data_IF_357347526108
#
_entry.id   IF_357347526108
#
_cell.length_a   1.000
_cell.length_b   1.000
_cell.length_c   1.000
_cell.angle_alpha   90.00
_cell.angle_beta   90.00
_cell.angle_gamma   90.00
#
_symmetry.space_group_name_H-M   'P 1'
#
loop_
_entity.id
_entity.type
_entity.pdbx_description
1 polymer ?
#
# COMPACT_ATOMS: atom_id res chain seq x y z
N UNK A 1 39.27 6.27 25.59
CA UNK A 1 38.16 6.90 26.55
C UNK A 1 36.76 6.97 25.28
N UNK A 2 36.08 6.53 25.81
CA UNK A 2 34.70 6.20 25.57
C UNK A 2 34.30 5.76 24.28
N UNK A 3 33.43 5.26 23.79
CA UNK A 3 31.48 5.26 24.06
C UNK A 3 31.66 3.83 23.80
N UNK A 4 31.40 2.62 24.53
CA UNK A 4 30.19 1.67 24.12
C UNK A 4 28.93 2.25 24.23
N UNK A 5 28.55 1.99 22.67
CA UNK A 5 26.60 2.00 22.69
C UNK A 5 26.35 1.19 21.71
N UNK A 6 26.50 -0.13 22.28
CA UNK A 6 25.29 -1.08 21.68
C UNK A 6 24.36 -1.13 22.13
N UNK A 7 23.33 -0.49 21.12
CA UNK A 7 21.83 -0.53 20.86
C UNK A 7 21.58 -2.28 20.93
N UNK A 8 21.57 -2.36 22.17
CA UNK A 8 20.93 -4.20 22.42
C UNK A 8 19.16 -3.42 22.10
N UNK A 9 19.18 -3.56 20.79
CA UNK A 9 17.69 -4.41 20.74
C UNK A 9 17.09 -5.36 21.50
N UNK A 10 16.24 -5.40 22.85
CA UNK A 10 15.97 -6.52 23.46
C UNK A 10 15.32 -7.07 22.18
N UNK A 11 15.49 -8.47 21.79
CA UNK A 11 15.23 -8.99 21.14
C UNK A 11 13.41 -9.53 21.67
N UNK A 12 12.72 -9.23 21.34
CA UNK A 12 11.48 -9.64 21.70
C UNK A 12 11.23 -11.25 21.88
N UNK A 13 11.36 -11.57 23.08
CA UNK A 13 11.11 -13.23 23.56
C UNK A 13 9.43 -13.62 22.00
N UNK A 14 10.08 -14.38 21.49
CA UNK A 14 9.42 -15.19 20.16
C UNK A 14 8.16 -15.89 21.21
N UNK A 15 7.02 -15.55 21.70
CA UNK A 15 6.31 -16.94 22.47
C UNK A 15 6.41 -17.75 21.19
N UNK A 16 6.32 -19.02 22.36
CA UNK A 16 6.33 -20.59 21.55
C UNK A 16 5.08 -21.10 22.46
N UNK A 17 4.22 -21.37 21.52
CA UNK A 17 3.20 -21.96 21.96
C UNK A 17 3.35 -23.52 22.50
N UNK A 18 3.10 -24.05 23.30
CA UNK A 18 3.19 -25.15 23.53
C UNK A 18 2.72 -26.60 22.76
N UNK A 19 3.22 -27.42 22.27
CA UNK A 19 3.12 -28.24 21.43
C UNK A 19 1.99 -29.46 22.28
N UNK A 20 1.25 -29.64 20.89
CA UNK A 20 0.16 -31.14 21.74
C UNK A 20 1.02 -32.04 22.52
N UNK A 21 2.21 -32.71 21.50
CA UNK A 21 3.18 -33.14 22.97
C UNK A 21 3.71 -32.53 24.17
N UNK A 22 3.81 -31.50 24.03
CA UNK A 22 4.34 -30.97 25.17
C UNK A 22 3.43 -30.71 26.02
N UNK A 23 1.87 -30.71 26.01
CA UNK A 23 1.21 -30.59 26.76
C UNK A 23 0.74 -31.92 27.23
N UNK A 24 0.66 -33.22 26.47
CA UNK A 24 0.44 -34.38 27.47
C UNK A 24 2.01 -34.92 28.37
N UNK A 25 2.90 -34.25 28.30
CA UNK A 25 4.10 -34.38 28.96
C UNK A 25 3.37 -33.84 30.32
N UNK A 26 3.18 -32.63 30.50
CA UNK A 26 2.44 -31.47 31.47
C UNK A 26 1.66 -32.30 32.16
N UNK A 27 0.40 -33.19 31.77
CA UNK A 27 -0.82 -33.97 32.38
C UNK A 27 0.35 -35.11 32.95
N UNK A 28 0.95 -35.99 32.11
CA UNK A 28 1.24 -37.59 32.63
C UNK A 28 2.77 -36.55 34.12
N UNK A 29 3.35 -35.66 33.71
CA UNK A 29 4.49 -35.58 34.54
C UNK A 29 3.76 -35.07 35.97
N UNK A 30 1.88 -34.35 35.53
CA UNK A 30 1.67 -33.77 36.83
C UNK A 30 0.92 -34.89 37.36
N UNK A 31 0.38 -35.84 36.98
CA UNK A 31 -0.67 -37.22 37.25
C UNK A 31 1.13 -38.11 38.21
N UNK A 32 2.26 -37.94 37.50
CA UNK A 32 3.11 -38.16 38.45
C UNK A 32 3.58 -37.48 39.97
N UNK A 33 2.91 -36.72 40.53
CA UNK A 33 2.69 -36.17 41.45
C UNK A 33 4.23 -34.92 41.13
N UNK A 34 4.39 -34.45 40.08
CA UNK A 34 5.26 -33.41 39.82
C UNK A 34 4.53 -32.23 40.13
N UNK A 35 5.94 -31.10 40.60
CA UNK A 35 5.29 -29.81 41.21
C UNK A 35 5.05 -29.04 39.81
N UNK A 36 4.20 -27.89 39.63
CA UNK A 36 4.47 -27.57 38.15
C UNK A 36 5.46 -26.69 37.75
N UNK A 37 6.36 -26.04 39.39
CA UNK A 37 7.45 -25.33 39.29
C UNK A 37 8.08 -26.51 38.63
N UNK A 38 8.96 -27.84 39.15
CA UNK A 38 9.13 -28.88 38.33
C UNK A 38 9.11 -29.44 37.30
N UNK A 39 7.91 -29.17 36.81
CA UNK A 39 7.53 -29.45 35.18
C UNK A 39 7.95 -28.41 34.19
N UNK A 40 7.75 -27.06 34.86
CA UNK A 40 8.29 -26.15 34.19
C UNK A 40 9.58 -25.73 33.59
N UNK A 41 10.50 -26.09 34.67
CA UNK A 41 11.90 -26.17 34.70
C UNK A 41 12.31 -27.01 33.53
N UNK A 42 11.90 -28.46 33.74
CA UNK A 42 11.81 -29.73 33.07
C UNK A 42 11.32 -29.77 31.84
N UNK A 43 10.55 -28.15 31.20
CA UNK A 43 10.03 -28.82 29.82
C UNK A 43 10.77 -27.17 29.26
N UNK A 44 11.60 -26.12 30.29
CA UNK A 44 11.67 -24.55 29.20
C UNK A 44 10.60 -24.35 29.35
N UNK A 45 9.28 -24.05 30.04
CA UNK A 45 8.18 -23.61 29.88
C UNK A 45 7.92 -22.67 30.90
N UNK A 46 6.78 -21.77 31.39
CA UNK A 46 6.61 -21.14 32.19
C UNK A 46 5.37 -21.90 32.80
N UNK A 47 5.88 -21.57 34.33
CA UNK A 47 5.22 -22.32 35.17
C UNK A 47 3.24 -21.80 35.71
N UNK A 48 2.85 -20.74 34.93
CA UNK A 48 1.78 -20.24 34.41
C UNK A 48 1.07 -21.06 33.51
N UNK A 49 1.98 -20.85 32.40
CA UNK A 49 1.74 -21.95 31.33
C UNK A 49 1.23 -23.32 31.59
N UNK A 50 2.18 -24.05 32.30
CA UNK A 50 2.09 -25.64 32.72
C UNK A 50 0.63 -25.78 33.86
N UNK A 51 0.51 -24.49 34.40
CA UNK A 51 -0.65 -24.45 34.89
C UNK A 51 -1.96 -24.52 34.47
N UNK A 52 -2.09 -23.48 33.39
CA UNK A 52 -3.38 -23.36 32.40
C UNK A 52 -3.68 -24.35 31.77
N UNK A 53 -2.15 -25.24 31.35
CA UNK A 53 -2.38 -26.52 30.50
C UNK A 53 -3.28 -27.48 31.45
N UNK A 54 -2.43 -27.72 32.61
CA UNK A 54 -3.14 -28.51 33.55
C UNK A 54 -5.09 -27.99 33.80
N UNK A 55 -4.96 -26.98 34.32
CA UNK A 55 -6.58 -26.54 34.63
C UNK A 55 -7.15 -27.03 33.51
N UNK A 56 -6.67 -26.54 32.30
CA UNK A 56 -7.68 -27.27 31.01
C UNK A 56 -8.16 -28.31 31.28
N UNK A 57 -6.94 -29.31 31.44
CA UNK A 57 -7.07 -31.26 30.94
C UNK A 57 -8.26 -31.19 32.27
N UNK A 58 -8.02 -30.62 33.40
CA UNK A 58 -8.50 -31.08 34.89
C UNK A 58 -10.36 -30.65 34.32
N UNK A 59 -10.41 -30.00 33.53
CA UNK A 59 -11.95 -29.36 33.15
C UNK A 59 -12.22 -30.52 31.71
N UNK A 60 -12.20 -30.55 30.66
CA UNK A 60 -12.36 -30.88 29.58
C UNK A 60 -11.46 -32.63 29.68
N UNK A 61 -10.69 -33.32 30.14
CA UNK A 61 -9.68 -34.61 29.67
C UNK A 61 -9.53 -34.30 28.64
N UNK A 62 -8.86 -33.38 27.96
CA UNK A 62 -8.70 -33.26 26.61
C UNK A 62 -7.25 -32.15 26.97
N UNK A 63 -5.83 -32.84 26.56
CA UNK A 63 -4.76 -32.11 25.99
C UNK A 63 -4.65 -31.53 24.90
N UNK A 64 -5.85 -31.54 24.11
CA UNK A 64 -5.72 -30.84 22.56
C UNK A 64 -6.01 -28.94 23.50
N UNK A 65 -5.57 -28.20 22.67
CA UNK A 65 -5.44 -26.55 22.67
C UNK A 65 -6.90 -26.20 22.30
N UNK A 66 -7.60 -25.42 22.96
CA UNK A 66 -8.64 -25.02 22.37
C UNK A 66 -8.69 -23.88 21.80
N UNK A 67 -9.31 -23.94 20.11
CA UNK A 67 -9.67 -23.23 18.82
C UNK A 67 -9.90 -21.29 19.62
N UNK A 68 -8.85 -20.48 18.98
CA UNK A 68 -8.78 -19.38 19.60
C UNK A 68 -10.24 -18.71 19.19
N UNK A 69 -11.00 -18.09 19.82
CA UNK A 69 -12.61 -17.40 19.82
C UNK A 69 -12.75 -16.24 18.98
N UNK A 70 -11.49 -16.28 17.92
CA UNK A 70 -11.13 -15.09 17.00
C UNK A 70 -12.37 -13.89 16.39
N UNK A 71 -12.59 -13.04 16.31
CA UNK A 71 -13.39 -11.80 15.99
C UNK A 71 -14.56 -12.86 15.11
N UNK A 72 -15.68 -12.80 15.21
CA UNK A 72 -16.82 -13.45 14.66
C UNK A 72 -16.62 -12.49 13.11
N UNK A 73 -16.85 -13.39 11.88
CA UNK A 73 -17.05 -12.81 11.01
C UNK A 73 -18.20 -11.79 10.88
N UNK A 74 -18.14 -10.64 9.80
CA UNK A 74 -19.01 -9.48 9.48
C UNK A 74 -19.61 -9.84 8.66
N UNK A 75 -19.25 -10.69 7.61
CA UNK A 75 -19.57 -10.94 6.18
C UNK A 75 -20.30 -12.51 6.73
N UNK A 76 -21.08 -12.84 5.88
CA UNK A 76 -21.58 -13.96 5.15
C UNK A 76 -21.35 -15.24 4.20
N UNK A 77 -21.02 -15.71 4.40
CA UNK A 77 -19.83 -16.32 2.91
C UNK A 77 -20.96 -16.07 1.77
N UNK A 78 -22.29 -16.46 1.92
CA UNK A 78 -23.51 -15.79 0.36
C UNK A 78 -23.10 -14.30 0.11
N UNK A 79 -22.60 -13.23 0.81
CA UNK A 79 -21.83 -11.94 0.94
C UNK A 79 -20.99 -11.94 0.25
N UNK A 80 -19.63 -12.89 0.78
CA UNK A 80 -17.99 -12.80 0.60
C UNK A 80 -18.49 -13.00 -1.23
N UNK A 81 -19.63 -14.50 -1.63
CA UNK A 81 -19.41 -15.03 -2.67
C UNK A 81 -19.95 -13.91 -4.15
N UNK A 82 -21.07 -13.04 -3.48
CA UNK A 82 -21.57 -11.87 -4.34
C UNK A 82 -20.66 -10.93 -4.45
N UNK A 83 -19.77 -10.45 -3.57
CA UNK A 83 -18.85 -9.51 -3.77
C UNK A 83 -17.83 -9.96 -5.02
N UNK A 84 -17.10 -11.07 -4.60
CA UNK A 84 -15.98 -11.95 -5.37
C UNK A 84 -16.54 -11.86 -6.86
N UNK A 85 -18.21 -12.09 -7.16
CA UNK A 85 -18.72 -12.25 -8.09
C UNK A 85 -19.13 -11.15 -9.18
N UNK A 86 -19.37 -9.76 -8.24
CA UNK A 86 -19.72 -8.61 -8.71
C UNK A 86 -19.04 -7.31 -9.05
N UNK A 87 -17.74 -7.73 -7.99
CA UNK A 87 -16.56 -6.62 -7.74
C UNK A 87 -15.51 -7.43 -8.05
N UNK A 88 -14.53 -6.57 -9.04
CA UNK A 88 -13.32 -6.89 -9.32
C UNK A 88 -12.34 -5.64 -9.05
N UNK A 89 -11.11 -5.97 -8.37
CA UNK A 89 -10.39 -4.85 -8.26
C UNK A 89 -9.74 -3.94 -9.59
N UNK A 90 -10.31 -2.73 -9.05
CA UNK A 90 -9.74 -1.37 -9.95
C UNK A 90 -8.52 -0.54 -9.56
N UNK A 91 -7.99 -0.27 -10.49
CA UNK A 91 -7.20 0.89 -9.75
C UNK A 91 -7.96 2.07 -9.91
N UNK A 92 -8.11 3.04 -9.05
CA UNK A 92 -8.71 4.64 -8.98
C UNK A 92 -7.84 5.36 -9.88
N UNK A 93 -9.18 6.11 -10.74
CA UNK A 93 -8.47 7.00 -11.72
C UNK A 93 -8.28 8.87 -10.43
N UNK A 94 -6.76 8.80 -11.16
CA UNK A 94 -5.92 10.38 -10.56
C UNK A 94 -6.63 11.14 -10.89
N UNK A 95 -7.57 12.01 -9.91
CA UNK A 95 -8.04 13.45 -10.37
C UNK A 95 -7.75 14.40 -9.48
N UNK A 96 -7.60 15.79 -9.99
CA UNK A 96 -7.53 16.19 -8.61
C UNK A 96 -9.17 16.81 -8.45
N UNK A 97 -9.05 16.75 -7.14
CA UNK A 97 -10.30 16.62 -6.45
C UNK A 97 -11.19 18.47 -6.70
N UNK A 98 -11.99 18.89 -7.38
CA UNK A 98 -12.97 19.82 -7.29
C UNK A 98 -13.71 20.34 -5.99
N UNK A 99 -13.46 21.91 -5.68
CA UNK A 99 -14.34 22.23 -4.60
C UNK A 99 -15.59 22.30 -5.29
N UNK A 100 -16.92 22.33 -4.65
CA UNK A 100 -18.15 22.11 -4.70
C UNK A 100 -18.53 23.13 -5.47
N UNK A 101 -18.18 24.86 -5.66
CA UNK A 101 -17.90 25.72 -6.09
C UNK A 101 -17.61 25.70 -7.43
N UNK A 102 -16.72 24.84 -7.58
CA UNK A 102 -15.66 24.79 -9.30
C UNK A 102 -16.67 23.52 -9.71
N UNK A 103 -17.46 22.75 -9.38
CA UNK A 103 -17.74 21.71 -9.51
C UNK A 103 -19.21 22.12 -10.47
N UNK A 104 -20.02 23.79 -9.41
CA UNK A 104 -21.39 24.12 -9.82
C UNK A 104 -21.08 24.98 -11.02
N UNK A 105 -19.52 25.67 -10.90
CA UNK A 105 -19.14 26.88 -12.03
C UNK A 105 -19.32 26.14 -13.31
N UNK A 106 -18.71 24.76 -13.43
CA UNK A 106 -17.93 24.38 -14.42
C UNK A 106 -19.19 23.91 -15.22
N UNK A 107 -20.32 23.04 -14.46
CA UNK A 107 -21.41 23.03 -15.20
C UNK A 107 -21.89 23.74 -15.58
N UNK A 108 -22.69 24.85 -14.74
CA UNK A 108 -23.67 26.11 -15.51
C UNK A 108 -23.00 26.59 -16.61
N UNK A 109 -21.44 26.53 -16.49
CA UNK A 109 -20.73 27.34 -17.61
C UNK A 109 -21.05 26.10 -19.02
N UNK A 110 -20.53 24.58 -18.82
CA UNK A 110 -21.05 23.81 -19.79
C UNK A 110 -22.71 24.17 -20.29
N UNK A 111 -23.84 23.87 -19.73
CA UNK A 111 -24.77 24.12 -19.71
C UNK A 111 -25.19 25.14 -20.03
N UNK A 112 -24.47 26.58 -19.99
CA UNK A 112 -25.16 27.61 -20.34
C UNK A 112 -24.63 27.57 -22.25
N UNK A 113 -23.44 26.71 -22.16
CA UNK A 113 -22.98 27.25 -23.76
C UNK A 113 -22.97 25.44 -24.54
N UNK A 114 -24.06 24.82 -23.98
CA UNK A 114 -24.35 23.23 -24.92
C UNK A 114 -25.07 23.40 -26.05
N UNK A 115 -25.53 24.45 -26.09
CA UNK A 115 -25.88 24.34 -27.84
C UNK A 115 -25.42 25.16 -28.36
N UNK A 116 -24.05 26.14 -28.14
CA UNK A 116 -23.01 26.43 -28.87
C UNK A 116 -22.86 25.83 -29.94
N UNK A 117 -22.74 26.38 -31.66
CA UNK A 117 -21.71 25.42 -32.71
C UNK A 117 -20.92 26.88 -33.30
N UNK A 118 -21.86 28.08 -33.76
CA UNK A 118 -21.30 28.41 -34.65
C UNK A 118 -20.27 30.14 -33.88
N UNK A 119 -20.85 29.74 -32.88
CA UNK A 119 -20.05 30.53 -31.87
C UNK A 119 -19.01 30.38 -30.99
N UNK A 120 -18.75 29.49 -31.25
CA UNK A 120 -16.98 28.72 -30.95
C UNK A 120 -16.66 29.17 -31.85
N UNK A 121 -16.64 29.90 -32.93
CA UNK A 121 -16.19 30.24 -34.16
C UNK A 121 -15.43 31.81 -34.06
N UNK A 122 -15.90 32.36 -33.24
CA UNK A 122 -15.65 34.01 -32.52
C UNK A 122 -14.81 33.77 -31.06
N UNK A 123 -14.44 32.47 -30.79
CA UNK A 123 -13.45 32.09 -29.42
C UNK A 123 -11.88 31.92 -30.03
N UNK A 124 -11.08 33.01 -29.24
CA UNK A 124 -9.97 32.22 -29.29
C UNK A 124 -9.40 31.52 -28.27
N UNK A 125 -9.07 30.65 -28.06
CA UNK A 125 -8.33 29.44 -26.91
C UNK A 125 -6.93 30.09 -26.46
N UNK A 126 -6.26 30.37 -25.66
CA UNK A 126 -4.97 30.92 -24.90
C UNK A 126 -4.62 29.89 -24.02
N UNK A 127 -3.41 29.55 -23.83
CA UNK A 127 -2.93 28.43 -22.90
C UNK A 127 -1.34 28.48 -22.78
N UNK A 128 -0.86 28.47 -21.37
CA UNK A 128 0.21 28.63 -21.03
C UNK A 128 1.14 27.22 -20.72
N UNK A 129 1.96 26.33 -21.65
CA UNK A 129 2.61 25.46 -21.62
C UNK A 129 3.72 25.71 -21.53
N UNK A 130 4.70 24.49 -20.27
CA UNK A 130 5.74 24.60 -20.19
C UNK A 130 6.28 23.01 -20.86
N UNK A 131 7.31 23.52 -21.87
CA UNK A 131 7.64 22.31 -22.34
C UNK A 131 8.89 21.83 -21.51
N UNK A 132 9.42 21.09 -21.11
CA UNK A 132 10.74 20.24 -20.83
C UNK A 132 10.90 18.85 -21.73
N UNK A 133 12.67 19.75 -22.17
CA UNK A 133 13.60 19.11 -22.89
C UNK A 133 13.37 17.43 -22.35
N UNK A 134 13.71 17.45 -21.32
CA UNK A 134 14.00 15.81 -20.80
C UNK A 134 12.85 15.11 -20.30
N UNK A 135 11.36 15.57 -20.68
CA UNK A 135 10.31 14.86 -19.94
C UNK A 135 9.97 13.65 -20.63
N UNK A 136 10.94 12.72 -20.56
CA UNK A 136 10.76 11.36 -20.74
C UNK A 136 9.94 10.59 -19.34
N UNK A 137 9.27 9.80 -19.11
CA UNK A 137 8.85 9.02 -18.15
C UNK A 137 9.77 8.32 -17.14
N UNK A 138 11.27 8.06 -17.71
CA UNK A 138 12.65 7.84 -17.25
C UNK A 138 12.49 6.06 -17.00
N UNK A 139 11.14 5.02 -17.79
CA UNK A 139 11.11 3.78 -17.61
C UNK A 139 11.90 3.58 -18.71
N UNK A 140 13.28 2.98 -18.44
CA UNK A 140 13.50 1.75 -19.73
C UNK A 140 12.98 0.51 -18.96
N UNK A 141 12.24 -0.35 -19.88
CA UNK A 141 12.21 -1.76 -19.50
C UNK A 141 13.25 -2.44 -20.06
N UNK A 142 13.97 -3.14 -19.03
CA UNK A 142 14.84 -3.79 -19.32
C UNK A 142 14.67 -5.53 -19.11
N UNK A 143 15.13 -6.78 -19.77
CA UNK A 143 14.61 -7.93 -19.51
C UNK A 143 16.44 -8.30 -18.46
N UNK A 144 15.84 -8.77 -17.37
CA UNK A 144 17.21 -9.31 -16.57
C UNK A 144 16.85 -10.36 -15.92
N UNK A 145 18.15 -11.27 -15.33
CA UNK A 145 17.75 -12.06 -13.90
C UNK A 145 17.54 -11.34 -12.48
N UNK A 146 17.03 -11.60 -11.31
CA UNK A 146 16.81 -11.10 -10.50
C UNK A 146 17.90 -9.97 -9.34
N UNK A 147 19.34 -11.37 -9.54
CA UNK A 147 20.74 -10.61 -8.87
C UNK A 147 21.22 -9.42 -10.04
N UNK A 148 21.19 -9.63 -11.01
CA UNK A 148 21.69 -8.79 -12.18
C UNK A 148 21.23 -7.09 -12.32
N UNK A 149 20.63 -6.75 -11.05
CA UNK A 149 19.86 -5.47 -10.37
C UNK A 149 21.25 -4.10 -11.18
N UNK A 150 22.20 -4.70 -10.62
CA UNK A 150 23.03 -3.40 -10.11
C UNK A 150 24.40 -3.65 -11.56
N UNK A 151 24.24 -5.04 -12.78
CA UNK A 151 25.16 -4.76 -13.48
C UNK A 151 25.19 -3.51 -14.54
N UNK A 152 26.62 -2.81 -14.54
CA UNK A 152 26.31 -1.46 -15.48
C UNK A 152 25.49 -1.56 -16.59
N UNK A 153 25.51 -2.56 -17.58
CA UNK A 153 24.32 -2.71 -18.92
C UNK A 153 23.06 -2.67 -18.42
N UNK A 154 22.75 -2.67 -17.42
CA UNK A 154 21.36 -2.72 -16.84
C UNK A 154 20.59 -1.28 -16.01
N UNK A 155 22.12 -0.29 -15.95
CA UNK A 155 22.08 1.12 -15.30
C UNK A 155 21.61 2.15 -16.05
N UNK A 156 20.58 2.86 -16.29
CA UNK A 156 20.40 3.71 -16.49
C UNK A 156 20.86 5.14 -16.38
N UNK A 157 21.82 5.69 -16.69
CA UNK A 157 21.73 7.15 -15.74
C UNK A 157 20.77 8.09 -15.83
N UNK A 158 20.75 8.75 -14.79
CA UNK A 158 19.76 9.36 -14.58
C UNK A 158 20.67 11.10 -14.85
N UNK A 159 20.06 11.95 -15.46
CA UNK A 159 20.82 13.34 -15.30
C UNK A 159 20.03 14.02 -13.99
N UNK A 160 20.81 13.95 -12.91
CA UNK A 160 20.49 14.54 -11.55
C UNK A 160 20.38 16.45 -11.52
N UNK A 161 20.75 17.17 -12.51
CA UNK A 161 21.10 18.21 -12.83
C UNK A 161 19.28 19.20 -13.03
N UNK A 162 19.36 20.42 -13.25
CA UNK A 162 18.14 21.21 -13.94
C UNK A 162 18.01 20.87 -15.01
N UNK A 163 16.36 20.09 -14.86
CA UNK A 163 16.30 20.24 -16.52
C UNK A 163 15.68 21.54 -17.42
N UNK A 164 16.23 22.02 -18.54
CA UNK A 164 16.18 22.91 -19.46
C UNK A 164 14.75 23.36 -19.37
N UNK A 165 13.41 24.01 -19.12
CA UNK A 165 12.08 24.23 -19.78
C UNK A 165 12.22 25.68 -20.12
N UNK A 166 10.97 25.33 -21.06
CA UNK A 166 10.88 26.11 -22.11
C UNK A 166 9.24 26.88 -21.45
N UNK A 167 8.81 28.02 -21.63
CA UNK A 167 7.50 28.36 -21.27
C UNK A 167 6.83 28.81 -22.74
N UNK A 168 6.26 28.29 -23.20
CA UNK A 168 5.56 28.88 -24.49
C UNK A 168 3.63 29.29 -24.12
N UNK A 169 4.00 30.58 -24.12
CA UNK A 169 2.42 31.06 -24.59
C UNK A 169 2.07 30.96 -26.20
N UNK A 170 0.51 30.56 -25.98
CA UNK A 170 0.07 30.23 -27.63
C UNK A 170 -1.20 30.64 -27.64
N UNK A 171 -1.88 30.87 -28.51
CA UNK A 171 -3.31 31.07 -28.77
C UNK A 171 -3.94 30.51 -29.97
N UNK A 172 -5.09 29.74 -30.13
CA UNK A 172 -5.94 29.21 -31.32
C UNK A 172 -7.10 29.44 -31.61
N UNK A 173 -7.48 29.80 -32.72
CA UNK A 173 -8.70 30.28 -32.75
C UNK A 173 -9.30 28.97 -33.58
N UNK A 174 -10.51 28.79 -33.70
CA UNK A 174 -11.42 27.53 -33.96
C UNK A 174 -11.44 27.72 -35.63
N UNK A 175 -11.02 28.59 -36.31
CA UNK A 175 -10.93 28.75 -37.55
C UNK A 175 -9.66 29.09 -38.23
N UNK A 176 -8.53 28.25 -38.28
CA UNK A 176 -7.35 28.13 -39.31
C UNK A 176 -7.43 28.94 -40.37
N UNK A 177 -6.91 30.37 -40.32
CA UNK A 177 -6.80 31.19 -41.22
C UNK A 177 -6.23 32.50 -41.18
N UNK A 178 -4.93 32.62 -40.83
CA UNK A 178 -4.13 33.65 -40.85
C UNK A 178 -3.58 33.29 -39.40
N UNK A 179 -1.94 32.73 -39.49
CA UNK A 179 -0.87 32.63 -38.81
C UNK A 179 -0.08 33.25 -39.40
N UNK A 180 -0.27 34.75 -38.57
CA UNK A 180 0.77 35.89 -38.98
C UNK A 180 1.70 35.66 -37.57
N UNK A 181 2.47 35.40 -37.49
CA UNK A 181 3.53 35.69 -36.76
C UNK A 181 4.61 36.92 -36.65
N UNK A 182 3.66 37.53 -35.52
CA UNK A 182 4.20 38.33 -35.54
C UNK A 182 5.72 37.91 -34.12
N UNK A 183 6.82 37.99 -34.77
CA UNK A 183 7.89 37.95 -34.40
C UNK A 183 8.38 38.95 -33.23
N UNK A 184 8.44 38.50 -32.40
CA UNK A 184 9.46 39.28 -31.14
C UNK A 184 9.82 40.45 -31.17
N UNK A 185 9.04 41.05 -30.10
CA UNK A 185 9.88 42.86 -30.00
C UNK A 185 11.13 42.21 -29.24
N UNK A 186 12.35 43.08 -29.17
CA UNK A 186 13.90 42.75 -28.72
C UNK A 186 13.76 42.31 -26.96
#
# INVERSE_FOLDING_TARGET
MLIKNAFLRRRRSHYQQLTEFERGRVVGLREGGFSFRAIAERLGRNASTVHDCWQQWSREGTASRRPGSGRPRGTAEREDRRVRRQLRARRPVACIPLTPNHCRLRREWCQARAHWRAEWRSVVFSDESRFCHGASDGRVLVRRRPDERLQPTYLWPRHTGPTPRVMVWGAIPMTAGALSWLSQAP
#
